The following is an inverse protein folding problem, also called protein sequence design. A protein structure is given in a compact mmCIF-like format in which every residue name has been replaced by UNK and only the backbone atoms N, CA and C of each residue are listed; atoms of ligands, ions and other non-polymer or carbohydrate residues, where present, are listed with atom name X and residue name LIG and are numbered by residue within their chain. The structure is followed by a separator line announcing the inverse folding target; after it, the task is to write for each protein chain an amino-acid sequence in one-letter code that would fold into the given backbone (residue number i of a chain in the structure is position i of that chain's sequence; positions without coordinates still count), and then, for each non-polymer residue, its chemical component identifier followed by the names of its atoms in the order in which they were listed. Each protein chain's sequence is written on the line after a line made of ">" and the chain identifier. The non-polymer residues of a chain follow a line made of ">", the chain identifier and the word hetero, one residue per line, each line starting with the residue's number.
data_IF_590572568881
#
_entry.id   IF_590572568881
#
_cell.length_a   1.000
_cell.length_b   1.000
_cell.length_c   1.000
_cell.angle_alpha   90.00
_cell.angle_beta   90.00
_cell.angle_gamma   90.00
#
_symmetry.space_group_name_H-M   'P 1'
#
loop_
_entity.id
_entity.type
_entity.pdbx_description
1 polymer ?
#
# COMPACT_ATOMS: atom_id res chain seq x y z
N UNK A 1 10.15 6.94 12.65
CA UNK A 1 9.74 6.75 11.27
C UNK A 1 8.47 6.37 11.36
N UNK A 2 7.08 6.82 10.63
CA UNK A 2 5.84 6.34 11.13
C UNK A 2 5.65 4.40 10.93
N UNK A 3 6.60 4.00 10.28
CA UNK A 3 6.49 2.37 10.43
C UNK A 3 7.62 1.76 11.80
N UNK A 4 7.60 3.01 12.69
CA UNK A 4 8.40 2.41 14.24
C UNK A 4 7.18 1.58 14.80
N UNK A 5 7.89 0.41 15.58
CA UNK A 5 6.90 -0.76 16.13
C UNK A 5 5.40 0.05 16.92
N UNK A 6 5.82 1.27 17.60
CA UNK A 6 4.70 2.06 18.11
C UNK A 6 3.68 2.52 17.35
N UNK A 7 4.12 3.04 16.59
CA UNK A 7 3.23 3.88 15.40
C UNK A 7 2.13 2.60 14.95
N UNK A 8 3.19 1.68 14.77
CA UNK A 8 2.22 0.31 13.80
C UNK A 8 1.41 -0.08 14.96
N UNK A 9 1.51 -0.50 16.27
CA UNK A 9 0.45 -0.57 16.92
C UNK A 9 -0.69 -0.16 17.30
N UNK A 10 -0.42 1.39 17.52
CA UNK A 10 -1.24 2.49 17.41
C UNK A 10 -2.39 2.46 15.49
N UNK A 11 -1.62 2.07 15.12
CA UNK A 11 -2.40 1.69 13.63
C UNK A 11 -3.20 -0.02 13.75
N UNK A 12 -3.05 -0.89 14.56
CA UNK A 12 -3.31 -1.92 14.78
C UNK A 12 -4.77 -1.83 14.34
N UNK A 13 -5.67 -1.43 15.35
CA UNK A 13 -7.11 -0.98 15.42
C UNK A 13 -7.84 -0.69 14.33
N UNK A 14 -7.31 0.34 13.91
CA UNK A 14 -7.53 0.58 12.21
C UNK A 14 -7.71 -0.66 10.99
N UNK A 15 -6.59 -1.16 11.59
CA UNK A 15 -6.42 -2.34 10.12
C UNK A 15 -7.25 -3.15 10.77
N UNK A 16 -7.85 -4.07 11.55
CA UNK A 16 -8.03 -4.97 11.94
C UNK A 16 -9.72 -4.47 11.40
N UNK A 17 -10.27 -2.59 11.87
CA UNK A 17 -11.37 -2.18 11.71
C UNK A 17 -11.60 -2.38 10.02
N UNK A 18 -10.54 -2.00 9.23
CA UNK A 18 -10.57 -2.05 8.03
C UNK A 18 -10.83 -3.25 7.19
N UNK A 19 -9.98 -4.27 7.55
CA UNK A 19 -10.01 -6.18 7.24
C UNK A 19 -11.36 -6.61 7.34
N UNK A 20 -11.87 -6.22 8.95
CA UNK A 20 -13.75 -6.79 9.12
C UNK A 20 -14.55 -6.03 8.27
N UNK A 21 -14.66 -4.46 7.98
CA UNK A 21 -15.92 -4.23 7.22
C UNK A 21 -15.22 -4.71 5.54
N UNK A 22 -14.18 -5.10 5.21
CA UNK A 22 -13.74 -5.71 3.73
C UNK A 22 -14.30 -7.10 3.92
N UNK A 23 -14.20 -8.09 4.51
CA UNK A 23 -14.31 -9.33 4.67
C UNK A 23 -16.08 -9.27 5.19
N UNK A 24 -16.73 -8.16 5.87
CA UNK A 24 -17.79 -8.69 5.86
C UNK A 24 -19.00 -7.92 4.51
N UNK A 25 -18.04 -7.30 3.82
CA UNK A 25 -18.56 -6.62 2.61
C UNK A 25 -18.65 -7.80 1.72
N UNK A 26 -17.64 -8.43 1.72
CA UNK A 26 -17.63 -10.12 0.72
C UNK A 26 -19.37 -10.72 0.47
N UNK A 27 -19.46 -10.91 -0.93
CA UNK A 27 -20.88 -11.90 -0.88
C UNK A 27 -20.39 -13.30 -0.70
N UNK A 28 -21.47 -13.90 -0.10
CA UNK A 28 -21.41 -15.05 0.45
C UNK A 28 -22.48 -16.27 -0.28
N UNK A 29 -21.64 -17.42 -0.43
CA UNK A 29 -21.70 -18.26 -1.82
C UNK A 29 -21.83 -18.02 -3.26
N UNK A 30 -21.13 -16.85 -4.09
CA UNK A 30 -20.31 -16.31 -4.75
C UNK A 30 -19.57 -16.68 -5.41
N UNK A 31 -18.65 -16.83 -6.29
CA UNK A 31 -17.38 -16.54 -6.72
C UNK A 31 -16.87 -15.14 -7.16
N UNK A 32 -16.01 -14.22 -6.64
CA UNK A 32 -15.20 -13.24 -6.70
C UNK A 32 -13.75 -13.54 -6.65
N UNK A 33 -13.61 -12.23 -7.27
CA UNK A 33 -11.77 -12.05 -6.95
C UNK A 33 -11.26 -11.80 -5.90
N UNK A 34 -10.54 -12.38 -5.20
CA UNK A 34 -9.93 -12.26 -4.04
C UNK A 34 -8.78 -10.96 -4.14
N UNK A 35 -8.03 -10.86 -5.04
CA UNK A 35 -7.01 -9.79 -5.34
C UNK A 35 -7.58 -8.83 -5.62
N UNK A 36 -8.43 -8.52 -6.10
CA UNK A 36 -9.45 -7.07 -6.43
C UNK A 36 -10.37 -6.65 -5.23
N UNK A 37 -11.23 -7.63 -4.43
CA UNK A 37 -11.70 -7.24 -3.50
C UNK A 37 -11.37 -7.22 -2.25
N UNK A 38 -9.95 -7.40 -1.80
CA UNK A 38 -9.44 -7.54 -0.37
C UNK A 38 -7.78 -7.27 -0.30
N UNK A 39 -7.50 -7.82 -1.15
CA UNK A 39 -6.06 -7.39 -1.01
C UNK A 39 -5.53 -5.84 -1.71
N UNK A 40 -6.44 -5.60 -3.16
CA UNK A 40 -6.25 -4.03 -3.52
C UNK A 40 -6.62 -3.17 -2.84
N UNK A 41 -7.63 -3.94 -2.27
CA UNK A 41 -8.90 -3.11 -1.72
C UNK A 41 -8.06 -2.79 0.11
N UNK A 42 -7.73 -3.51 0.44
CA UNK A 42 -6.59 -3.24 1.50
C UNK A 42 -5.46 -2.46 1.60
N UNK A 43 -4.54 -2.70 0.90
CA UNK A 43 -3.34 -2.22 0.80
C UNK A 43 -3.81 -0.65 -0.02
N UNK A 44 -4.44 -0.33 -0.62
CA UNK A 44 -5.02 0.83 -1.09
C UNK A 44 -5.49 1.86 0.41
N UNK A 45 -6.22 1.01 0.71
CA UNK A 45 -6.74 1.67 2.14
C UNK A 45 -5.50 2.52 3.24
N UNK A 46 -4.47 1.40 3.02
CA UNK A 46 -3.41 1.73 4.08
C UNK A 46 -2.84 2.59 3.25
N UNK A 47 -2.35 2.59 2.34
CA UNK A 47 -1.54 3.45 1.37
C UNK A 47 -1.83 4.79 2.11
N UNK A 48 -3.38 4.89 1.61
CA UNK A 48 -3.95 6.24 1.63
C UNK A 48 -4.05 6.83 3.05
N UNK A 49 -3.82 6.00 4.07
CA UNK A 49 -4.04 6.64 5.62
C UNK A 49 -2.14 6.63 5.71
N UNK A 50 -1.28 6.25 5.07
CA UNK A 50 -0.08 6.79 5.67
C UNK A 50 0.01 7.70 4.84
N UNK A 51 0.04 8.09 3.86
CA UNK A 51 0.32 9.75 3.01
C UNK A 51 -0.88 10.34 3.42
N UNK A 52 -1.91 10.20 4.60
CA UNK A 52 -3.31 11.04 4.38
C UNK A 52 -3.47 11.78 2.80
N UNK A 53 -3.82 10.71 1.88
CA UNK A 53 -4.17 11.04 0.66
C UNK A 53 -5.83 10.88 0.35
N UNK A 54 -5.96 11.74 -0.30
CA UNK A 54 -7.77 11.94 -0.81
C UNK A 54 -8.35 10.91 -0.83
N UNK A 55 -8.91 10.16 0.59
CA UNK A 55 -9.53 8.51 0.37
C UNK A 55 -10.29 8.09 -1.60
N UNK A 56 -11.03 9.19 -1.58
CA UNK A 56 -11.66 9.17 -3.18
C UNK A 56 -11.18 8.99 -4.62
N UNK A 57 -9.73 9.17 -3.79
CA UNK A 57 -8.89 9.70 -5.42
C UNK A 57 -8.05 8.20 -4.71
N UNK A 58 -7.96 7.66 -3.57
CA UNK A 58 -6.73 6.18 -3.47
C UNK A 58 -6.84 5.36 -4.58
N UNK A 59 -8.19 5.10 -5.33
CA UNK A 59 -7.41 4.34 -6.81
C UNK A 59 -6.17 4.52 -7.74
N UNK A 60 -5.94 6.09 -7.54
CA UNK A 60 -4.67 6.35 -7.85
C UNK A 60 -2.94 5.46 -7.78
N UNK A 61 -3.33 5.31 -6.15
CA UNK A 61 -2.00 4.96 -5.68
C UNK A 61 -1.93 3.37 -5.77
N UNK A 62 -2.71 2.79 -6.74
CA UNK A 62 -2.53 1.40 -6.91
C UNK A 62 -2.06 1.37 -8.63
N UNK A 63 -2.85 2.39 -9.37
CA UNK A 63 -2.68 2.84 -10.73
C UNK A 63 -1.00 2.74 -11.05
N UNK A 64 -0.85 4.00 -10.20
CA UNK A 64 0.67 4.59 -9.85
C UNK A 64 2.01 3.08 -9.87
N UNK A 65 1.48 2.28 -8.83
CA UNK A 65 2.19 1.39 -8.43
C UNK A 65 2.26 0.41 -9.27
N UNK A 66 0.66 -0.37 -10.29
CA UNK A 66 0.93 -0.86 -11.32
C UNK A 66 1.81 -0.83 -12.83
N UNK A 67 1.62 0.61 -12.70
CA UNK A 67 2.04 1.73 -14.21
C UNK A 67 4.27 1.44 -13.67
N UNK A 68 4.55 1.93 -12.67
CA UNK A 68 5.79 1.61 -12.52
C UNK A 68 6.46 0.22 -12.00
N UNK A 69 5.87 -0.88 -11.68
CA UNK A 69 6.10 -2.67 -11.45
C UNK A 69 5.83 -2.89 -12.93
N UNK A 70 4.70 -2.25 -13.96
CA UNK A 70 4.33 -3.45 -15.12
C UNK A 70 4.98 -2.79 -16.49
N UNK A 71 6.40 -2.13 -16.27
CA UNK A 71 7.18 -1.48 -17.43
C UNK A 71 7.88 -3.07 -17.84
N UNK A 72 8.02 -3.24 -19.30
CA UNK A 72 8.38 -4.22 -19.67
C UNK A 72 9.91 -5.12 -19.10
N UNK A 73 10.54 -3.81 -18.76
CA UNK A 73 11.93 -3.92 -18.14
C UNK A 73 11.80 -4.70 -16.59
N UNK A 74 11.04 -4.25 -15.78
CA UNK A 74 10.77 -5.00 -14.83
C UNK A 74 9.76 -6.41 -14.51
N UNK A 75 8.99 -6.83 -15.10
CA UNK A 75 8.06 -7.37 -15.17
C UNK A 75 7.24 -8.06 -16.40
N UNK A 76 7.55 -7.68 -17.42
CA UNK A 76 7.63 -8.11 -19.25
C UNK A 76 5.86 -7.22 -19.35
N UNK A 77 5.50 -6.15 -18.89
CA UNK A 77 4.43 -5.65 -18.69
C UNK A 77 4.30 -4.98 -20.09
N UNK A 78 2.80 -4.82 -20.74
CA UNK A 78 2.50 -4.05 -21.44
C UNK A 78 2.51 -2.38 -21.67
N UNK A 79 2.95 -2.19 -20.52
CA UNK A 79 2.92 -0.48 -20.23
C UNK A 79 3.68 0.16 -21.01
N UNK A 80 2.99 1.11 -21.87
CA UNK A 80 3.84 2.24 -22.66
C UNK A 80 4.74 3.48 -22.15
N UNK A 81 5.74 3.51 -22.50
CA UNK A 81 6.60 4.91 -22.27
C UNK A 81 5.65 5.76 -22.23
N UNK A 82 5.08 6.33 -23.21
CA UNK A 82 3.97 7.18 -22.87
C UNK A 82 3.30 7.52 -21.67
N UNK A 83 2.54 6.45 -21.14
CA UNK A 83 1.24 5.93 -19.98
C UNK A 83 2.31 5.85 -18.96
N UNK A 84 3.45 5.15 -18.71
CA UNK A 84 4.49 5.79 -17.99
C UNK A 84 4.62 7.17 -17.30
N UNK A 85 5.15 7.71 -18.32
CA UNK A 85 5.56 9.00 -17.98
C UNK A 85 4.20 9.84 -17.59
N UNK A 86 3.10 9.85 -18.33
CA UNK A 86 1.68 10.33 -17.77
C UNK A 86 1.59 10.21 -16.87
N UNK A 87 1.85 9.01 -16.24
CA UNK A 87 0.90 8.29 -15.16
C UNK A 87 2.41 9.26 -13.72
N UNK A 88 3.33 9.24 -13.91
CA UNK A 88 4.13 9.54 -12.90
C UNK A 88 4.05 11.22 -13.04
N UNK A 89 4.00 11.67 -13.78
CA UNK A 89 3.70 12.80 -13.86
C UNK A 89 2.52 13.66 -13.09
N UNK A 90 1.06 12.56 -13.17
CA UNK A 90 0.39 12.66 -12.86
C UNK A 90 0.63 12.45 -11.12
N UNK A 91 1.35 11.44 -10.76
CA UNK A 91 1.61 11.40 -9.21
C UNK A 91 2.42 12.12 -8.49
N UNK A 92 3.60 12.96 -9.84
CA UNK A 92 4.52 13.96 -8.76
C UNK A 92 3.86 15.14 -8.61
N UNK A 93 2.67 15.54 -10.06
CA UNK A 93 1.45 16.85 -9.93
C UNK A 93 0.86 16.66 -8.19
N UNK A 94 0.22 15.48 -8.16
CA UNK A 94 -0.14 15.35 -7.37
C UNK A 94 0.33 15.49 -6.00
N UNK A 95 1.25 14.60 -5.75
CA UNK A 95 1.97 14.85 -3.83
C UNK A 95 2.58 16.19 -3.95
N UNK A 96 3.03 16.98 -5.10
CA UNK A 96 3.74 18.27 -4.92
C UNK A 96 2.53 19.19 -4.56
N UNK A 97 1.43 19.05 -5.08
CA UNK A 97 0.39 19.92 -4.18
C UNK A 97 -0.01 19.42 -2.84
N UNK A 98 -0.15 18.33 -2.63
CA UNK A 98 -0.43 17.94 -1.12
C UNK A 98 1.02 18.00 -0.01
N UNK A 99 2.21 18.09 -0.89
CA UNK A 99 3.35 19.28 -0.20
C UNK A 99 3.16 20.13 0.35
N UNK A 100 2.76 20.87 -0.43
CA UNK A 100 2.48 22.50 -0.07
C UNK A 100 1.33 22.83 0.44
N UNK A 101 0.03 21.88 0.34
CA UNK A 101 -1.37 21.89 1.02
C UNK A 101 -0.93 21.51 2.34
N UNK A 102 0.19 20.78 3.21
CA UNK A 102 0.57 20.80 3.89
C UNK A 102 1.54 21.37 5.34
N UNK A 103 2.50 21.94 4.16
CA UNK A 103 3.48 23.11 4.57
C UNK A 103 2.66 23.81 6.04
N UNK A 104 3.51 23.57 7.21
CA UNK A 104 2.98 24.16 8.60
C UNK A 104 2.29 23.50 8.95
N UNK A 105 2.07 22.11 8.75
CA UNK A 105 1.12 21.42 10.17
C UNK A 105 1.99 20.95 11.02
N UNK A 106 1.74 21.12 12.76
CA UNK A 106 2.62 20.49 13.23
C UNK A 106 2.46 19.39 13.51
N UNK A 107 1.56 18.78 13.78
CA UNK A 107 0.37 17.45 13.81
C UNK A 107 0.04 16.60 13.30
N UNK A 108 0.37 16.68 11.28
CA UNK A 108 0.80 15.29 10.89
C UNK A 108 1.56 14.55 10.98
N UNK A 109 1.03 13.33 11.29
CA UNK A 109 1.40 12.03 11.15
C UNK A 109 2.04 11.25 10.20
N UNK A 110 1.57 11.88 8.90
CA UNK A 110 1.38 11.15 7.66
C UNK A 110 2.89 11.09 6.85
N UNK A 111 2.93 10.51 5.96
CA UNK A 111 4.63 10.23 5.68
C UNK A 111 5.18 11.54 4.90
N UNK A 112 4.33 12.47 4.12
CA UNK A 112 4.68 13.63 3.53
C UNK A 112 5.22 14.51 4.64
N UNK A 113 4.01 14.94 5.95
CA UNK A 113 4.67 15.53 6.71
C UNK A 113 5.68 14.64 7.72
N UNK A 114 6.12 13.94 7.72
CA UNK A 114 7.13 13.25 8.01
C UNK A 114 8.43 13.92 7.49
N UNK A 115 8.48 13.56 6.27
CA UNK A 115 9.19 14.29 4.82
C UNK A 115 9.44 15.24 4.98
N UNK A 116 8.85 16.27 5.62
CA UNK A 116 8.95 17.44 5.20
C UNK A 116 9.31 18.23 6.65
N UNK A 117 9.73 17.70 7.94
CA UNK A 117 10.41 17.81 8.99
C UNK A 117 11.44 16.95 8.91
N UNK A 118 11.69 16.17 8.65
CA UNK A 118 13.11 15.77 8.70
C UNK A 118 14.25 16.59 7.71
N UNK A 119 15.27 17.37 8.57
CA UNK A 119 16.45 18.00 7.17
C UNK A 119 16.97 17.12 6.35
N UNK A 120 16.99 16.10 6.12
CA UNK A 120 17.62 15.36 5.00
C UNK A 120 16.36 15.20 3.94
N UNK A 121 15.28 15.60 4.11
CA UNK A 121 14.43 15.49 2.88
C UNK A 121 13.58 16.68 2.90
N UNK A 122 13.77 17.76 4.06
CA UNK A 122 12.62 19.09 4.17
C UNK A 122 12.96 19.44 2.49
N UNK A 123 13.68 19.58 1.72
CA UNK A 123 13.70 20.04 0.60
C UNK A 123 13.38 19.40 -0.65
N UNK A 124 13.08 18.07 -0.58
CA UNK A 124 12.78 16.87 -1.63
C UNK A 124 11.59 17.62 -2.63
N UNK A 125 10.68 18.36 -2.26
CA UNK A 125 10.25 18.86 -3.39
C UNK A 125 10.66 19.58 -4.29
N UNK A 126 11.91 20.37 -4.08
CA UNK A 126 12.62 21.01 -5.13
C UNK A 126 13.24 20.09 -5.85
N UNK A 127 13.42 19.00 -5.17
CA UNK A 127 14.28 17.89 -6.63
C UNK A 127 13.07 16.78 -6.99
N UNK A 128 12.71 16.99 -8.07
CA UNK A 128 11.32 16.92 -8.34
C UNK A 128 11.30 14.98 -8.59
N UNK A 129 12.64 15.04 -9.27
CA UNK A 129 12.91 13.47 -9.44
C UNK A 129 12.73 12.31 -8.69
N UNK A 130 14.39 13.03 -7.55
CA UNK A 130 14.02 12.26 -6.24
C UNK A 130 12.90 12.62 -5.40
N UNK A 131 12.05 13.24 -5.47
CA UNK A 131 11.01 13.27 -4.76
C UNK A 131 9.89 12.19 -5.49
N UNK A 132 9.51 12.18 -6.48
CA UNK A 132 9.10 10.95 -7.54
C UNK A 132 9.86 9.94 -6.81
N UNK A 133 11.21 9.20 -6.86
CA UNK A 133 11.91 8.02 -6.64
C UNK A 133 11.06 7.56 -5.30
N UNK A 134 11.13 8.51 -4.19
CA UNK A 134 10.72 8.30 -3.26
C UNK A 134 9.37 7.82 -2.68
N UNK A 135 8.37 8.73 -3.55
CA UNK A 135 7.07 8.46 -3.70
C UNK A 135 6.90 6.99 -4.03
N UNK A 136 7.42 6.63 -5.37
CA UNK A 136 6.89 5.51 -6.18
C UNK A 136 8.00 4.19 -5.37
N UNK A 137 8.66 4.44 -4.68
CA UNK A 137 9.71 3.39 -4.00
C UNK A 137 8.37 2.98 -2.21
N UNK A 138 7.76 4.10 -2.13
CA UNK A 138 7.07 4.05 -0.90
C UNK A 138 5.61 3.68 -1.76
N UNK A 139 5.28 3.91 -2.68
CA UNK A 139 3.89 3.15 -3.03
C UNK A 139 3.83 1.92 -3.67
N UNK A 140 5.30 1.28 -4.13
CA UNK A 140 4.78 -0.24 -4.78
C UNK A 140 5.65 -0.75 -3.71
N UNK A 141 6.02 -0.23 -2.81
CA UNK A 141 6.74 -1.26 -1.42
C UNK A 141 5.69 -1.56 -0.62
N UNK A 142 4.73 -0.61 -0.46
CA UNK A 142 3.65 -0.30 0.26
C UNK A 142 2.23 -0.78 0.15
N UNK A 143 2.48 -1.53 -1.55
CA UNK A 143 1.27 -2.31 -2.20
C UNK A 143 1.89 -3.43 -2.47
N UNK A 144 2.29 -3.58 -3.84
CA UNK A 144 2.56 -4.95 -4.43
C UNK A 144 2.73 -5.62 -3.50
N UNK A 145 4.61 -5.94 -2.94
CA UNK A 145 4.39 -7.12 -1.60
C UNK A 145 3.82 -7.28 -0.43
N UNK A 146 2.55 -6.51 -0.17
CA UNK A 146 1.60 -6.84 0.86
C UNK A 146 0.54 -7.43 -0.03
N UNK A 147 0.08 -6.87 -1.05
CA UNK A 147 -0.81 -7.40 -1.80
C UNK A 147 -0.68 -8.94 -2.66
N UNK A 148 0.63 -9.22 -2.99
CA UNK A 148 0.83 -10.10 -3.31
C UNK A 148 0.97 -11.70 -2.14
N UNK A 149 1.64 -11.15 -0.90
CA UNK A 149 1.64 -12.08 0.05
C UNK A 149 0.43 -12.60 0.89
N UNK A 150 -0.50 -11.45 0.63
CA UNK A 150 -1.97 -11.39 1.26
C UNK A 150 -2.68 -12.73 0.79
N UNK A 151 -2.73 -12.26 -0.64
CA UNK A 151 -3.05 -13.47 -2.10
C UNK A 151 -2.72 -14.71 -2.18
N UNK A 152 -0.72 -14.23 -2.16
CA UNK A 152 -0.19 -15.79 -2.17
C UNK A 152 -0.97 -16.75 -1.02
N UNK A 153 -0.55 -16.08 0.24
CA UNK A 153 -1.16 -17.03 1.88
C UNK A 153 -2.53 -17.81 1.39
N UNK A 154 -3.44 -16.43 1.39
CA UNK A 154 -4.54 -17.28 1.11
C UNK A 154 -4.66 -18.62 -0.27
N UNK A 155 -4.06 -18.06 -0.89
CA UNK A 155 -3.69 -19.39 -2.07
C UNK A 155 -2.98 -20.68 -1.47
N UNK A 156 -2.36 -20.60 -1.12
CA UNK A 156 -1.35 -21.69 -0.30
C UNK A 156 -2.15 -22.63 0.59
N UNK A 157 -3.04 -22.01 1.66
CA UNK A 157 -4.10 -22.43 2.49
C UNK A 157 -5.02 -22.73 1.51
N UNK A 158 -5.51 -22.59 0.76
CA UNK A 158 -6.34 -24.01 -0.41
C UNK A 158 -5.77 -24.63 -0.84
N UNK A 159 -4.53 -24.36 -1.41
CA UNK A 159 -3.69 -25.66 -1.89
C UNK A 159 -3.76 -26.58 -0.73
N UNK A 160 -3.20 -26.49 0.79
CA UNK A 160 -2.62 -27.21 1.94
C UNK A 160 -3.89 -27.01 2.80
N UNK A 161 -4.93 -27.52 2.45
CA UNK A 161 -6.20 -27.80 3.80
C UNK A 161 -5.73 -28.24 4.94
N UNK A 162 -4.49 -29.10 5.39
CA UNK A 162 -4.17 -29.47 6.37
C UNK A 162 -3.37 -28.81 7.15
N UNK A 163 -2.62 -27.05 6.17
CA UNK A 163 -2.22 -26.11 7.28
C UNK A 163 -3.33 -24.92 7.47
N UNK A 164 -4.18 -25.22 6.93
CA UNK A 164 -5.11 -24.31 7.42
C UNK A 164 -5.85 -24.72 8.70
N UNK A 165 -6.04 -25.85 8.83
CA UNK A 165 -6.76 -26.66 9.87
C UNK A 165 -5.91 -26.09 11.36
N UNK A 166 -4.70 -26.45 10.83
CA UNK A 166 -3.13 -26.24 12.12
C UNK A 166 -3.52 -24.71 12.79
N UNK A 167 -3.87 -23.60 11.80
CA UNK A 167 -3.82 -22.11 12.37
C UNK A 167 -5.40 -21.90 12.60
N UNK A 168 -6.01 -22.24 12.02
CA UNK A 168 -7.53 -22.60 13.37
C UNK A 168 -7.27 -23.27 14.46
N UNK A 169 -6.68 -24.44 14.73
CA UNK A 169 -6.49 -25.02 15.85
C UNK A 169 -5.42 -24.28 16.78
N UNK A 170 -4.54 -23.68 16.46
CA UNK A 170 -4.10 -22.51 17.08
C UNK A 170 -3.28 -21.34 16.36
N UNK A 171 -4.33 -20.02 16.88
CA UNK A 171 -3.66 -18.84 16.29
C UNK A 171 -2.11 -18.62 16.53
N UNK A 172 -1.67 -19.39 17.28
CA UNK A 172 -0.33 -18.84 17.82
C UNK A 172 0.70 -19.03 16.51
N UNK A 173 0.16 -19.66 15.71
CA UNK A 173 0.97 -19.64 14.18
C UNK A 173 1.27 -18.70 13.08
N UNK A 174 0.57 -17.79 13.74
CA UNK A 174 0.43 -16.91 12.42
C UNK A 174 1.54 -15.89 12.58
N UNK A 175 2.33 -15.71 13.47
CA UNK A 175 3.42 -14.91 13.40
C UNK A 175 4.72 -15.52 12.24
N UNK A 176 4.71 -16.88 12.74
CA UNK A 176 5.52 -17.84 11.85
C UNK A 176 5.15 -17.75 10.41
N UNK A 177 4.04 -18.14 10.09
CA UNK A 177 3.14 -18.25 8.67
C UNK A 177 3.45 -16.88 7.68
N UNK A 178 3.25 -15.84 9.04
CA UNK A 178 3.72 -14.24 8.27
C UNK A 178 5.58 -14.13 7.61
N UNK A 179 6.05 -14.92 9.14
CA UNK A 179 7.57 -14.67 8.87
C UNK A 179 7.66 -15.93 7.15
N UNK A 180 7.15 -16.50 7.25
CA UNK A 180 7.43 -17.60 5.98
C UNK A 180 7.13 -17.06 4.52
N UNK A 181 5.88 -16.61 4.84
CA UNK A 181 5.02 -15.68 3.56
C UNK A 181 5.77 -14.30 3.03
#
# INVERSE_FOLDING_TARGET
>A
GVVAPRNLAEMEGLIRSRVRDILDGLPVGETFDWVERVSINLTTQMLATLFDFPFEQRAKLTYWSDLAAGTPELAGGDVSHEELMTGMTDCLQTFTRLWHERKGRDNGFDLITLLQRDPSTADLVDRPMEFLGNLVLLIVGGNDTTRNSASGGVLALNQFPGEYDKLRANHGLIPGMVSEI
#
